data_IF_278835859199
#
_entry.id   IF_278835859199
#
_cell.length_a   1.000
_cell.length_b   1.000
_cell.length_c   1.000
_cell.angle_alpha   90.00
_cell.angle_beta   90.00
_cell.angle_gamma   90.00
#
_symmetry.space_group_name_H-M   'P 1'
#
loop_
_entity.id
_entity.type
_entity.pdbx_description
1 polymer ?
#
# COMPACT_ATOMS: atom_id res chain seq x y z
N UNK A 1 -43.24 53.53 73.78
CA UNK A 1 -41.63 53.83 73.86
C UNK A 1 -40.95 52.30 73.48
N UNK A 2 -41.40 51.61 74.24
CA UNK A 2 -40.62 49.86 73.59
C UNK A 2 -41.33 48.95 72.25
N UNK A 3 -42.46 49.39 72.14
CA UNK A 3 -43.47 48.78 71.04
C UNK A 3 -42.66 49.75 69.60
N UNK A 4 -42.41 51.05 70.40
CA UNK A 4 -42.06 52.45 68.88
C UNK A 4 -40.73 51.91 68.10
N UNK A 5 -39.47 51.74 69.08
CA UNK A 5 -38.50 51.32 68.88
C UNK A 5 -38.43 49.84 68.23
N UNK A 6 -39.45 49.23 68.64
CA UNK A 6 -39.61 47.64 67.77
C UNK A 6 -39.97 48.07 65.99
N UNK A 7 -40.91 48.68 65.78
CA UNK A 7 -41.24 49.43 64.64
C UNK A 7 -40.13 49.79 63.80
N UNK A 8 -39.69 51.01 64.84
CA UNK A 8 -38.26 51.26 64.13
C UNK A 8 -37.04 50.52 63.81
N UNK A 9 -37.07 49.28 64.35
CA UNK A 9 -35.98 48.48 64.26
C UNK A 9 -36.13 47.44 63.14
N UNK A 10 -37.62 47.47 62.96
CA UNK A 10 -37.88 46.39 61.57
C UNK A 10 -37.73 47.38 60.39
N UNK A 11 -38.13 48.59 60.21
CA UNK A 11 -37.93 49.92 59.40
C UNK A 11 -36.49 50.02 59.13
N UNK A 12 -35.69 49.92 59.92
CA UNK A 12 -34.26 49.91 59.64
C UNK A 12 -33.77 48.47 59.07
N UNK A 13 -34.17 47.20 59.45
CA UNK A 13 -33.98 46.08 58.89
C UNK A 13 -34.46 46.17 57.43
N UNK A 14 -35.38 46.50 56.98
CA UNK A 14 -36.04 46.78 55.00
C UNK A 14 -35.23 47.68 54.81
N UNK A 15 -34.80 48.81 54.97
CA UNK A 15 -33.62 49.91 54.28
C UNK A 15 -32.79 48.79 54.31
N UNK A 16 -31.73 47.95 55.60
CA UNK A 16 -30.56 47.52 55.41
C UNK A 16 -31.14 46.14 53.69
N UNK A 17 -31.84 45.64 53.59
CA UNK A 17 -32.18 44.63 53.15
C UNK A 17 -32.26 45.24 51.71
N UNK A 18 -33.06 46.47 51.48
CA UNK A 18 -32.89 47.17 49.89
C UNK A 18 -31.53 47.49 49.83
N UNK A 19 -30.48 48.27 50.45
CA UNK A 19 -29.05 48.29 50.16
C UNK A 19 -28.47 47.08 49.38
N UNK A 20 -28.91 46.11 49.72
CA UNK A 20 -28.11 44.98 49.62
C UNK A 20 -28.72 44.37 48.50
N UNK A 21 -29.74 44.69 47.97
CA UNK A 21 -30.58 44.29 46.93
C UNK A 21 -29.91 45.33 45.78
N UNK A 22 -30.18 46.60 45.81
CA UNK A 22 -28.78 47.62 45.07
C UNK A 22 -28.02 47.11 44.56
N UNK A 23 -26.79 46.99 45.66
CA UNK A 23 -25.69 46.37 45.32
C UNK A 23 -25.36 45.17 44.52
N UNK A 24 -26.71 44.29 44.70
CA UNK A 24 -26.69 42.99 43.91
C UNK A 24 -27.36 43.01 42.12
N UNK A 25 -27.97 44.15 41.74
CA UNK A 25 -28.14 44.54 40.77
C UNK A 25 -27.57 45.68 40.06
N UNK A 26 -26.24 46.52 40.52
CA UNK A 26 -25.57 47.31 39.81
C UNK A 26 -24.56 46.66 38.95
N UNK A 27 -24.60 44.92 38.63
CA UNK A 27 -23.66 44.42 37.68
C UNK A 27 -24.77 43.50 36.60
N UNK A 28 -23.88 43.15 36.15
CA UNK A 28 -24.62 42.15 34.98
C UNK A 28 -25.07 40.55 35.76
N UNK A 29 -26.33 40.36 35.65
CA UNK A 29 -26.94 39.14 36.57
C UNK A 29 -26.34 38.07 35.68
N UNK A 30 -26.08 36.83 36.60
CA UNK A 30 -25.73 35.89 36.25
C UNK A 30 -26.90 34.94 36.63
N UNK A 31 -27.21 33.95 35.88
CA UNK A 31 -28.45 33.02 36.83
C UNK A 31 -27.95 31.97 38.26
N UNK A 32 -26.93 32.26 38.90
CA UNK A 32 -26.54 31.50 40.05
C UNK A 32 -27.07 32.86 41.08
N UNK A 33 -27.10 34.23 40.60
CA UNK A 33 -27.83 34.92 41.42
C UNK A 33 -29.30 35.04 42.04
N UNK A 34 -30.19 34.15 41.17
CA UNK A 34 -31.54 34.06 41.12
C UNK A 34 -31.77 33.60 42.69
N UNK A 35 -31.39 32.48 43.01
CA UNK A 35 -31.53 32.10 44.48
C UNK A 35 -31.31 32.95 45.53
N UNK A 36 -30.49 33.52 45.61
CA UNK A 36 -30.16 34.64 46.73
C UNK A 36 -31.01 35.76 46.44
N UNK A 37 -31.43 36.20 45.41
CA UNK A 37 -32.30 37.74 45.44
C UNK A 37 -33.88 37.20 45.88
N UNK A 38 -34.11 35.64 45.56
CA UNK A 38 -35.57 34.86 46.15
C UNK A 38 -35.56 34.86 47.58
N UNK A 39 -34.03 34.57 48.26
CA UNK A 39 -34.18 34.62 49.80
C UNK A 39 -34.51 36.09 50.23
N UNK A 40 -34.04 37.04 49.66
CA UNK A 40 -33.80 38.41 49.92
C UNK A 40 -35.25 38.71 50.19
N UNK A 41 -36.22 38.78 48.99
CA UNK A 41 -37.31 39.06 49.01
C UNK A 41 -38.30 38.21 50.06
N UNK A 42 -38.38 36.75 50.07
CA UNK A 42 -38.53 36.22 51.37
C UNK A 42 -38.85 36.72 52.52
N UNK A 43 -37.57 37.58 53.01
CA UNK A 43 -37.29 38.48 54.35
C UNK A 43 -37.91 39.54 54.56
N UNK A 44 -37.79 40.59 53.02
CA UNK A 44 -38.58 41.34 52.80
C UNK A 44 -39.76 41.22 53.64
N UNK A 45 -40.84 40.11 52.84
CA UNK A 45 -42.15 40.00 53.13
C UNK A 45 -42.14 39.32 54.64
N UNK A 46 -41.19 38.53 55.30
CA UNK A 46 -41.52 38.68 56.61
C UNK A 46 -41.38 39.98 57.30
N UNK A 47 -40.49 40.68 57.14
CA UNK A 47 -40.42 41.38 58.04
C UNK A 47 -41.19 42.70 57.64
N UNK A 48 -42.08 42.68 56.50
CA UNK A 48 -43.29 43.70 55.92
C UNK A 48 -44.55 42.52 56.88
N UNK A 49 -44.71 41.70 56.72
CA UNK A 49 -46.02 40.87 57.67
C UNK A 49 -46.00 40.95 59.08
N UNK A 50 -44.83 41.65 59.83
CA UNK A 50 -44.14 42.05 61.28
C UNK A 50 -45.03 43.27 60.95
N UNK A 51 -44.64 44.54 60.72
CA UNK A 51 -44.92 45.67 60.47
C UNK A 51 -46.02 45.65 60.10
N UNK A 52 -47.03 45.28 59.58
CA UNK A 52 -48.86 45.29 59.30
C UNK A 52 -49.11 44.29 60.43
N UNK A 53 -48.78 43.77 61.66
CA UNK A 53 -49.42 43.02 62.73
C UNK A 53 -49.13 44.23 63.64
N UNK A 54 -48.07 44.69 63.79
CA UNK A 54 -47.36 45.93 64.45
C UNK A 54 -48.93 46.60 64.39
N UNK A 55 -48.79 47.33 63.33
CA UNK A 55 -49.97 48.30 62.68
C UNK A 55 -51.25 47.66 63.04
N UNK A 56 -51.98 46.99 62.85
CA UNK A 56 -53.36 45.87 62.79
C UNK A 56 -53.44 45.99 64.58
N UNK A 57 -52.60 45.83 65.30
CA UNK A 57 -52.92 45.96 66.70
C UNK A 57 -53.67 46.97 67.57
N UNK A 58 -54.30 47.95 66.56
CA UNK A 58 -54.93 49.11 67.37
C UNK A 58 -54.99 49.63 68.26
N UNK A 59 -53.37 49.84 69.14
CA UNK A 59 -53.19 49.97 70.42
C UNK A 59 -52.48 51.38 70.29
N UNK A 60 -51.82 51.86 69.08
CA UNK A 60 -51.05 52.83 69.05
C UNK A 60 -51.83 53.92 68.35
N UNK A 61 -52.02 55.28 69.26
CA UNK A 61 -52.97 56.44 69.05
C UNK A 61 -51.26 57.19 67.94
N UNK A 62 -51.70 57.01 66.75
CA UNK A 62 -50.88 57.70 65.34
C UNK A 62 -51.22 59.35 65.34
N UNK A 63 -50.17 60.38 65.59
CA UNK A 63 -50.49 61.50 65.38
C UNK A 63 -50.55 61.86 63.73
N UNK A 64 -51.16 62.34 63.15
CA UNK A 64 -51.19 62.66 61.84
C UNK A 64 -50.06 62.62 60.48
N UNK A 65 -49.17 63.44 61.56
CA UNK A 65 -47.32 64.17 60.90
C UNK A 65 -46.95 62.16 60.80
N UNK A 66 -47.02 61.70 62.05
CA UNK A 66 -47.00 60.22 62.29
C UNK A 66 -47.14 58.89 61.04
N UNK A 67 -48.75 59.37 60.40
CA UNK A 67 -48.91 58.39 59.74
C UNK A 67 -48.89 59.22 58.27
N UNK A 68 -48.72 60.22 58.02
CA UNK A 68 -48.08 60.95 56.51
C UNK A 68 -46.72 60.15 56.23
N UNK A 69 -45.78 59.88 57.94
CA UNK A 69 -44.56 59.84 57.47
C UNK A 69 -44.27 58.42 57.12
N UNK A 70 -44.95 57.49 58.27
CA UNK A 70 -45.13 56.18 58.00
C UNK A 70 -45.55 55.75 56.83
N UNK A 71 -46.94 56.82 56.05
CA UNK A 71 -47.36 56.17 54.49
C UNK A 71 -46.38 56.65 53.58
N UNK A 72 -45.22 57.55 53.66
CA UNK A 72 -44.36 57.87 52.70
C UNK A 72 -43.22 56.65 52.80
N UNK A 73 -42.75 56.42 54.27
CA UNK A 73 -41.34 55.57 54.48
C UNK A 73 -41.90 53.95 53.81
N UNK A 74 -43.35 53.72 53.75
CA UNK A 74 -43.70 52.32 53.68
C UNK A 74 -44.12 51.95 51.80
N UNK A 75 -44.46 53.39 51.37
CA UNK A 75 -44.95 53.55 49.98
C UNK A 75 -43.46 53.49 49.42
N UNK A 76 -41.97 53.67 49.55
CA UNK A 76 -41.11 54.01 49.11
C UNK A 76 -40.27 52.51 49.25
N UNK A 77 -40.58 51.29 49.81
CA UNK A 77 -40.07 50.42 49.51
C UNK A 77 -41.06 49.14 48.90
N UNK A 78 -42.43 49.75 49.36
CA UNK A 78 -43.72 48.84 48.30
C UNK A 78 -43.44 49.09 46.28
N UNK A 79 -43.49 49.82 46.56
CA UNK A 79 -43.54 50.08 44.58
C UNK A 79 -42.27 49.48 44.07
N UNK A 80 -40.89 49.39 44.59
CA UNK A 80 -39.91 48.66 44.15
C UNK A 80 -40.12 46.91 43.94
N UNK A 81 -40.74 46.38 45.21
CA UNK A 81 -40.90 45.10 45.17
C UNK A 81 -42.06 44.52 44.86
N UNK A 82 -42.59 45.79 43.89
CA UNK A 82 -43.77 45.23 43.01
C UNK A 82 -43.75 45.61 41.91
N UNK A 83 -42.66 46.14 41.19
CA UNK A 83 -42.08 46.89 40.05
C UNK A 83 -41.30 45.59 39.80
N UNK A 84 -40.55 44.83 40.68
CA UNK A 84 -39.68 43.94 40.88
C UNK A 84 -40.36 42.49 40.36
N UNK A 85 -41.37 41.98 40.93
CA UNK A 85 -41.92 40.97 41.05
C UNK A 85 -43.04 41.07 39.88
N UNK A 86 -43.40 41.83 39.67
CA UNK A 86 -44.13 41.94 37.80
C UNK A 86 -42.92 42.00 37.02
N UNK A 87 -41.69 42.17 36.85
CA UNK A 87 -40.90 42.38 35.68
C UNK A 87 -40.08 40.61 35.97
N UNK A 88 -40.82 40.09 37.17
CA UNK A 88 -40.12 38.02 37.41
C UNK A 88 -40.73 38.05 36.81
N UNK A 89 -42.29 38.22 37.01
CA UNK A 89 -43.06 37.17 36.45
C UNK A 89 -43.30 37.43 34.72
N UNK A 90 -42.88 38.83 34.04
CA UNK A 90 -42.81 38.78 32.43
C UNK A 90 -41.83 38.49 32.39
N UNK A 91 -40.39 37.33 32.53
CA UNK A 91 -39.45 37.17 32.46
C UNK A 91 -38.68 37.71 31.80
N UNK A 92 -38.89 38.99 32.28
CA UNK A 92 -37.46 40.26 32.06
C UNK A 92 -36.31 39.60 32.67
N UNK A 93 -36.26 38.86 33.60
CA UNK A 93 -34.68 38.26 33.97
C UNK A 93 -34.28 37.08 33.80
N UNK A 94 -35.34 36.55 33.20
CA UNK A 94 -34.70 34.80 32.90
C UNK A 94 -36.20 33.95 33.25
N UNK A 95 -36.44 32.52 32.92
CA UNK A 95 -37.92 31.95 32.70
C UNK A 95 -37.65 31.56 34.33
N UNK A 96 -38.72 31.53 34.98
CA UNK A 96 -39.32 31.39 36.23
C UNK A 96 -39.64 29.78 36.12
N UNK A 97 -39.60 29.16 37.04
CA UNK A 97 -39.81 27.39 37.07
C UNK A 97 -41.10 27.90 37.96
N UNK A 98 -42.56 26.77 37.81
CA UNK A 98 -43.20 27.06 38.31
C UNK A 98 -43.66 27.16 40.12
N UNK A 99 -42.73 26.64 40.46
CA UNK A 99 -42.80 27.03 41.85
C UNK A 99 -42.07 28.35 42.34
N UNK A 100 -41.29 28.57 41.52
CA UNK A 100 -40.51 30.51 41.28
C UNK A 100 -41.61 31.00 41.62
N UNK A 101 -42.24 31.04 40.13
CA UNK A 101 -43.75 31.98 39.42
C UNK A 101 -44.71 31.69 40.40
N UNK A 102 -44.90 30.64 41.07
CA UNK A 102 -46.22 30.87 42.03
C UNK A 102 -45.93 31.52 43.66
N UNK A 103 -44.46 31.47 43.79
CA UNK A 103 -44.00 32.59 45.05
C UNK A 103 -43.98 33.49 45.00
N UNK A 104 -43.41 34.17 44.01
CA UNK A 104 -43.22 35.76 42.97
C UNK A 104 -44.75 36.23 42.97
N UNK A 105 -45.77 35.66 42.48
CA UNK A 105 -46.92 35.81 42.78
C UNK A 105 -48.07 36.15 43.77
N UNK A 106 -47.79 35.27 44.87
CA UNK A 106 -48.08 35.40 45.91
C UNK A 106 -47.27 36.64 46.76
N UNK A 107 -45.80 37.33 46.78
CA UNK A 107 -45.44 38.04 46.80
C UNK A 107 -46.02 39.52 46.11
N UNK A 108 -46.29 39.12 45.23
CA UNK A 108 -47.20 40.71 44.51
C UNK A 108 -48.36 40.85 44.69
N UNK A 109 -49.17 39.69 45.09
CA UNK A 109 -50.85 39.77 45.65
C UNK A 109 -50.53 40.57 46.71
N UNK A 110 -49.73 40.05 48.00
CA UNK A 110 -49.49 40.24 49.20
C UNK A 110 -48.84 41.91 49.19
N UNK A 111 -48.07 42.27 48.33
CA UNK A 111 -47.93 43.86 48.70
C UNK A 111 -48.75 44.80 47.96
N UNK A 112 -49.91 44.38 46.95
CA UNK A 112 -51.04 44.94 46.24
C UNK A 112 -51.97 44.84 47.55
N UNK A 113 -52.25 44.01 48.09
CA UNK A 113 -53.27 43.99 49.41
C UNK A 113 -52.68 44.75 50.79
N UNK A 114 -51.66 45.17 51.28
CA UNK A 114 -50.91 46.00 51.77
C UNK A 114 -51.55 47.64 51.15
N UNK A 115 -51.01 47.80 50.11
CA UNK A 115 -50.78 49.21 49.59
C UNK A 115 -52.06 49.25 49.79
N UNK A 116 -53.49 48.43 50.12
CA UNK A 116 -54.74 49.01 49.63
C UNK A 116 -55.38 48.85 51.15
N UNK A 117 -54.81 48.20 52.41
CA UNK A 117 -54.71 48.28 53.45
C UNK A 117 -54.22 49.29 53.71
N UNK A 118 -53.12 50.16 53.37
CA UNK A 118 -52.81 51.42 54.21
C UNK A 118 -53.74 52.59 53.64
N UNK A 119 -53.94 52.58 52.03
CA UNK A 119 -54.78 53.54 51.38
C UNK A 119 -56.42 53.56 52.45
N UNK A 120 -56.83 52.55 52.66
CA UNK A 120 -57.73 52.56 53.79
C UNK A 120 -57.71 52.79 55.09
N UNK A 121 -56.65 52.67 55.46
CA UNK A 121 -56.07 53.42 57.14
C UNK A 121 -56.49 55.32 56.79
N UNK A 122 -55.68 55.31 55.82
CA UNK A 122 -56.25 57.11 55.49
C UNK A 122 -57.35 57.26 55.32
N UNK A 123 -58.23 57.13 54.55
CA UNK A 123 -59.53 57.11 54.23
C UNK A 123 -60.99 57.08 55.10
N UNK A 124 -60.20 56.62 56.65
CA UNK A 124 -60.62 56.89 58.09
C UNK A 124 -60.52 57.66 58.42
N UNK A 125 -59.85 58.31 58.22
CA UNK A 125 -58.88 59.61 59.43
C UNK A 125 -59.24 61.03 59.48
N UNK A 126 -60.37 61.32 58.29
CA UNK A 126 -60.50 62.86 57.51
C UNK A 126 -61.58 63.11 58.69
N UNK A 127 -61.91 64.04 60.01
CA UNK A 127 -63.04 64.49 60.80
C UNK A 127 -63.35 66.01 58.99
N UNK A 128 -64.46 65.84 59.82
CA UNK A 128 -65.13 67.16 58.73
C UNK A 128 -65.00 68.19 59.17
N UNK A 129 -64.25 68.88 59.15
CA UNK A 129 -64.00 70.09 59.94
C UNK A 129 -64.00 71.67 59.25
N UNK A 130 -65.19 72.15 58.59
CA UNK A 130 -65.41 73.30 58.44
C UNK A 130 -64.41 74.63 57.73
N UNK A 131 -64.59 74.91 56.83
CA UNK A 131 -64.50 76.59 56.07
C UNK A 131 -63.56 76.47 55.14
N UNK A 132 -64.06 76.15 53.97
CA UNK A 132 -63.22 76.95 52.47
C UNK A 132 -62.12 77.97 52.42
N UNK A 133 -61.46 77.34 51.70
CA UNK A 133 -60.87 78.07 50.30
C UNK A 133 -59.70 77.24 49.35
N UNK A 134 -59.90 77.99 48.18
CA UNK A 134 -59.35 77.30 47.07
C UNK A 134 -58.83 75.85 46.69
N UNK A 135 -59.65 75.20 45.98
CA UNK A 135 -59.68 73.83 45.32
C UNK A 135 -58.68 73.96 43.50
N UNK A 136 -58.48 75.41 43.72
CA UNK A 136 -57.77 75.59 41.85
C UNK A 136 -56.34 75.33 41.85
N UNK A 137 -55.43 75.80 42.91
CA UNK A 137 -54.10 75.68 43.01
C UNK A 137 -53.16 74.54 43.20
N UNK A 138 -53.84 73.21 43.74
CA UNK A 138 -53.54 72.32 43.91
C UNK A 138 -53.69 71.39 42.84
N UNK A 139 -54.26 70.92 42.18
CA UNK A 139 -54.40 70.28 40.72
C UNK A 139 -53.57 70.86 39.43
N UNK A 140 -53.10 72.20 39.36
CA UNK A 140 -52.15 72.57 38.80
C UNK A 140 -50.34 72.22 39.31
N UNK A 141 -50.37 72.40 40.24
CA UNK A 141 -49.13 71.37 40.72
C UNK A 141 -48.77 70.05 40.24
N UNK A 142 -49.45 69.64 40.30
CA UNK A 142 -49.72 68.02 40.16
C UNK A 142 -49.54 67.26 38.43
N UNK A 143 -50.15 68.58 37.74
CA UNK A 143 -49.97 68.50 36.28
C UNK A 143 -48.69 68.96 35.91
N UNK A 144 -48.14 70.20 36.51
CA UNK A 144 -46.79 70.58 36.43
C UNK A 144 -45.32 69.52 36.40
N UNK A 145 -45.81 68.64 37.78
CA UNK A 145 -44.75 67.52 37.75
C UNK A 145 -45.06 66.26 36.67
N UNK A 146 -46.14 65.78 36.47
CA UNK A 146 -46.06 64.96 35.57
C UNK A 146 -45.88 65.38 33.91
N UNK A 147 -46.06 66.49 33.59
CA UNK A 147 -45.20 67.27 32.37
C UNK A 147 -43.54 67.33 32.33
N UNK A 148 -43.30 67.16 33.64
CA UNK A 148 -41.22 67.20 33.89
C UNK A 148 -41.10 65.71 33.73
N UNK A 149 -41.92 65.06 34.53
CA UNK A 149 -41.60 63.29 34.43
C UNK A 149 -41.83 63.22 33.04
N UNK A 150 -42.56 62.88 32.37
CA UNK A 150 -42.76 62.87 30.68
C UNK A 150 -41.93 63.36 30.16
N UNK A 151 -41.38 64.53 30.05
CA UNK A 151 -40.08 65.64 29.29
C UNK A 151 -38.81 64.46 29.89
N UNK A 152 -38.44 64.18 30.57
CA UNK A 152 -37.29 63.42 31.36
C UNK A 152 -37.25 61.92 30.77
N UNK A 153 -38.38 61.25 31.19
CA UNK A 153 -38.53 59.78 30.15
C UNK A 153 -38.47 59.88 28.86
N UNK A 154 -38.73 60.97 28.21
CA UNK A 154 -38.50 61.05 26.54
C UNK A 154 -37.03 61.53 26.54
N UNK A 155 -36.58 62.35 27.10
CA UNK A 155 -35.22 62.50 26.86
C UNK A 155 -33.91 61.24 27.49
N UNK A 156 -34.66 60.32 28.26
CA UNK A 156 -34.01 58.77 28.67
C UNK A 156 -33.91 57.91 27.20
N UNK A 157 -35.56 57.84 26.38
CA UNK A 157 -35.81 57.06 25.43
C UNK A 157 -35.08 57.63 24.35
N UNK A 158 -34.54 58.93 24.13
CA UNK A 158 -33.88 59.49 23.12
C UNK A 158 -32.43 59.13 23.31
N UNK A 159 -32.23 59.33 24.23
CA UNK A 159 -30.80 58.49 24.76
C UNK A 159 -30.23 57.20 24.17
N UNK A 160 -31.59 56.28 24.71
CA UNK A 160 -31.56 55.00 24.29
C UNK A 160 -30.92 54.49 23.23
N UNK A 161 -32.50 54.85 21.94
CA UNK A 161 -32.33 55.24 20.96
C UNK A 161 -31.29 55.23 20.19
N UNK A 162 -30.62 56.42 20.48
CA UNK A 162 -29.18 56.96 19.92
C UNK A 162 -27.98 55.90 20.21
N UNK A 163 -27.74 55.67 21.30
CA UNK A 163 -26.71 54.41 21.63
C UNK A 163 -27.24 53.12 21.24
N UNK A 164 -28.15 52.58 20.76
CA UNK A 164 -28.80 51.23 20.11
C UNK A 164 -28.51 51.31 18.70
N UNK A 165 -28.51 52.45 18.06
CA UNK A 165 -28.48 52.65 16.37
C UNK A 165 -26.86 53.37 16.74
N UNK A 166 -26.02 53.59 17.44
CA UNK A 166 -24.35 53.32 17.42
C UNK A 166 -24.40 51.98 17.05
N UNK A 167 -24.44 51.21 18.15
CA UNK A 167 -24.26 49.62 18.25
C UNK A 167 -24.77 48.93 17.35
N UNK A 168 -26.13 49.65 16.72
CA UNK A 168 -26.43 48.73 14.89
C UNK A 168 -25.65 48.65 13.98
N UNK A 169 -24.80 49.97 13.75
CA UNK A 169 -23.82 50.61 13.19
C UNK A 169 -22.72 49.51 12.73
N UNK A 170 -22.14 49.87 14.28
CA UNK A 170 -20.34 48.84 14.17
C UNK A 170 -21.07 47.38 13.81
N UNK A 171 -21.89 46.76 14.33
CA UNK A 171 -22.33 45.35 13.92
C UNK A 171 -22.33 45.66 12.53
N UNK A 172 -22.91 46.26 11.99
CA UNK A 172 -23.08 45.91 10.42
C UNK A 172 -22.15 46.52 9.74
N UNK A 173 -20.87 47.11 10.05
CA UNK A 173 -19.44 47.31 10.03
C UNK A 173 -18.79 45.54 10.20
N UNK A 174 -18.77 45.10 11.14
CA UNK A 174 -18.18 43.79 11.12
C UNK A 174 -18.50 42.91 10.57
N UNK A 175 -19.87 42.64 10.34
CA UNK A 175 -20.72 41.84 9.45
C UNK A 175 -20.20 41.76 8.15
N UNK A 176 -19.87 43.06 7.25
CA UNK A 176 -19.08 43.65 6.12
C UNK A 176 -17.86 43.05 5.82
N UNK A 177 -16.95 43.31 6.69
CA UNK A 177 -15.79 43.04 6.93
C UNK A 177 -15.27 41.00 6.92
N UNK A 178 -16.23 40.74 8.00
CA UNK A 178 -16.15 39.29 8.39
C UNK A 178 -16.59 38.52 6.31
N UNK A 179 -17.76 39.19 6.34
CA UNK A 179 -18.22 38.96 4.49
C UNK A 179 -16.82 39.32 3.22
N UNK A 180 -16.35 39.91 3.48
CA UNK A 180 -15.51 40.14 2.75
C UNK A 180 -14.27 39.21 2.97
N UNK A 181 -13.50 39.31 4.16
CA UNK A 181 -12.56 38.00 4.57
C UNK A 181 -13.09 36.41 3.95
N UNK A 182 -13.98 36.34 4.33
CA UNK A 182 -14.91 35.08 3.69
C UNK A 182 -14.96 35.22 2.29
N UNK A 183 -15.02 35.91 1.11
CA UNK A 183 -14.75 35.93 -0.17
C UNK A 183 -13.48 35.98 -0.62
N UNK A 184 -12.19 36.70 0.22
CA UNK A 184 -10.78 36.39 -0.25
C UNK A 184 -10.29 35.20 -0.12
N UNK A 185 -10.78 33.99 1.17
CA UNK A 185 -10.33 33.24 1.26
C UNK A 185 -10.93 31.90 0.49
N UNK A 186 -12.39 31.91 -0.19
CA UNK A 186 -12.90 31.47 -0.91
C UNK A 186 -12.14 31.52 -2.61
N UNK A 187 -11.53 32.72 -2.80
CA UNK A 187 -11.05 33.02 -4.14
C UNK A 187 -9.37 32.16 -4.12
N UNK A 188 -8.62 32.86 -2.85
CA UNK A 188 -7.45 32.30 -2.44
C UNK A 188 -7.61 30.24 -2.62
N UNK A 189 -8.19 29.68 -2.08
CA UNK A 189 -8.84 28.14 -2.05
C UNK A 189 -8.59 27.38 -3.86
N UNK A 190 -9.88 28.68 -4.07
CA UNK A 190 -9.97 28.58 -5.89
C UNK A 190 -9.06 28.52 -6.47
N UNK A 191 -7.69 29.60 -5.92
CA UNK A 191 -6.43 30.09 -6.98
C UNK A 191 -5.45 28.68 -6.47
N UNK A 192 -5.48 28.29 -5.19
CA UNK A 192 -4.93 27.28 -4.82
C UNK A 192 -5.26 25.71 -5.40
N UNK A 193 -6.01 25.35 -5.78
CA UNK A 193 -6.65 24.20 -6.24
C UNK A 193 -6.76 24.25 -7.91
N UNK A 194 -6.81 25.19 -8.53
CA UNK A 194 -6.43 25.51 -9.86
C UNK A 194 -4.87 25.39 -10.20
N UNK A 195 -3.99 25.73 -8.93
CA UNK A 195 -2.44 25.79 -8.94
C UNK A 195 -2.02 23.98 -8.79
N UNK A 196 -2.84 23.74 -7.88
CA UNK A 196 -2.26 22.25 -7.66
C UNK A 196 -2.46 21.26 -8.75
N UNK A 197 -4.02 21.70 -9.52
CA UNK A 197 -4.35 20.48 -10.50
C UNK A 197 -3.13 20.69 -12.13
N UNK A 198 -2.42 21.95 -12.07
CA UNK A 198 -1.89 21.89 -13.27
C UNK A 198 -0.34 21.67 -12.57
N UNK A 199 -0.25 21.64 -11.87
CA UNK A 199 1.25 20.62 -11.18
C UNK A 199 1.29 19.49 -11.47
N UNK A 200 -0.10 18.94 -10.77
CA UNK A 200 -0.30 17.54 -11.12
C UNK A 200 -0.25 17.28 -12.24
N UNK A 201 -0.86 17.75 -13.61
CA UNK A 201 -0.82 17.61 -15.21
C UNK A 201 0.62 17.66 -15.26
N UNK A 202 1.22 18.52 -15.07
CA UNK A 202 2.70 18.46 -15.27
C UNK A 202 3.42 17.61 -14.76
N UNK A 203 2.96 17.02 -13.85
CA UNK A 203 3.94 15.99 -12.89
C UNK A 203 3.67 14.34 -13.91
N UNK A 204 2.41 14.09 -14.00
CA UNK A 204 1.73 13.21 -14.42
C UNK A 204 2.42 12.81 -16.33
N UNK A 205 2.66 13.96 -16.62
CA UNK A 205 3.38 14.33 -18.27
C UNK A 205 4.99 14.21 -18.39
N UNK A 206 5.43 14.87 -17.12
CA UNK A 206 6.91 14.58 -17.07
C UNK A 206 6.79 12.96 -16.50
N UNK A 207 6.24 12.29 -15.75
CA UNK A 207 6.05 11.00 -15.39
C UNK A 207 6.32 10.36 -16.86
N UNK A 208 5.16 10.57 -17.59
CA UNK A 208 4.86 9.97 -19.32
C UNK A 208 5.96 9.74 -19.49
N UNK A 209 6.61 10.93 -19.96
CA UNK A 209 7.80 11.10 -20.92
C UNK A 209 8.90 10.41 -20.43
N UNK A 210 9.55 10.28 -19.19
CA UNK A 210 10.02 9.66 -18.87
C UNK A 210 10.29 8.25 -18.24
N UNK A 211 9.10 7.69 -18.83
CA UNK A 211 8.83 6.04 -18.96
C UNK A 211 8.68 5.45 -20.40
N UNK A 212 8.82 6.68 -21.16
CA UNK A 212 8.75 6.30 -22.66
C UNK A 212 10.46 6.58 -22.69
N UNK A 213 11.37 7.22 -22.21
CA UNK A 213 12.81 7.53 -22.20
C UNK A 213 13.33 6.35 -21.96
N UNK A 214 13.06 5.68 -21.04
CA UNK A 214 13.63 4.38 -20.00
C UNK A 214 13.14 3.51 -21.39
N UNK A 215 12.11 3.06 -21.24
CA UNK A 215 11.19 1.98 -22.15
C UNK A 215 12.23 2.08 -23.16
N UNK A 216 12.46 3.30 -23.91
CA UNK A 216 13.49 3.00 -25.23
C UNK A 216 14.62 3.03 -25.24
N UNK A 217 15.62 3.10 -24.41
CA UNK A 217 16.63 2.57 -23.52
C UNK A 217 16.69 1.39 -23.65
N UNK A 218 15.75 0.74 -23.07
CA UNK A 218 16.06 -0.78 -22.29
C UNK A 218 15.93 -1.44 -24.09
N UNK A 219 14.82 -0.85 -24.92
CA UNK A 219 15.22 -1.74 -26.33
C UNK A 219 16.02 -1.45 -26.90
N UNK A 220 16.92 -0.25 -27.10
CA UNK A 220 17.99 0.02 -27.32
C UNK A 220 18.82 -0.92 -26.92
N UNK A 221 19.69 -1.06 -25.63
CA UNK A 221 20.54 -1.92 -25.07
C UNK A 221 20.08 -3.29 -25.24
N UNK A 222 18.44 -4.26 -25.57
CA UNK A 222 18.01 -4.96 -25.59
C UNK A 222 18.55 -5.60 -27.06
N UNK A 223 18.24 -4.63 -28.10
CA UNK A 223 18.50 -5.10 -29.14
C UNK A 223 20.18 -5.17 -29.25
N UNK A 224 20.78 -3.90 -28.87
CA UNK A 224 22.04 -3.78 -28.88
C UNK A 224 23.51 -5.23 -28.41
N UNK A 225 22.44 -5.94 -27.29
CA UNK A 225 23.08 -6.67 -26.86
C UNK A 225 22.73 -8.19 -27.07
N UNK A 226 21.43 -8.40 -27.54
CA UNK A 226 20.88 -9.45 -28.54
C UNK A 226 21.81 -9.32 -29.91
N UNK A 227 22.03 -8.47 -30.78
CA UNK A 227 22.54 -8.13 -32.16
C UNK A 227 24.33 -8.43 -31.27
N UNK A 228 24.95 -8.38 -30.52
CA UNK A 228 26.02 -8.72 -29.98
C UNK A 228 26.19 -9.90 -29.86
N UNK A 229 25.61 -10.43 -29.24
CA UNK A 229 25.68 -12.09 -28.70
C UNK A 229 25.38 -12.90 -29.82
N UNK A 230 24.47 -12.51 -30.84
CA UNK A 230 24.60 -13.07 -31.88
C UNK A 230 25.82 -13.08 -33.11
N UNK A 231 26.55 -11.76 -33.29
CA UNK A 231 27.38 -11.87 -33.52
C UNK A 231 28.90 -12.59 -33.45
N UNK A 232 28.88 -12.66 -31.74
CA UNK A 232 29.77 -13.34 -30.98
C UNK A 232 29.70 -14.99 -31.12
N UNK A 233 28.38 -15.21 -31.10
CA UNK A 233 28.68 -16.98 -31.18
C UNK A 233 28.43 -16.81 -32.96
N UNK A 234 28.50 -16.46 -33.70
CA UNK A 234 28.11 -16.89 -34.94
C UNK A 234 30.09 -16.38 -35.68
N UNK A 235 31.04 -15.71 -34.91
CA UNK A 235 31.91 -15.67 -34.94
C UNK A 235 33.23 -17.04 -34.30
N UNK A 236 32.58 -17.09 -32.89
CA UNK A 236 32.97 -18.11 -32.61
C UNK A 236 32.55 -19.60 -33.16
N UNK A 237 31.74 -19.76 -33.65
CA UNK A 237 31.21 -20.69 -34.44
C UNK A 237 32.39 -21.24 -35.51
N UNK A 238 32.69 -19.97 -36.49
CA UNK A 238 33.06 -20.18 -37.85
C UNK A 238 34.80 -20.37 -37.49
N UNK A 239 34.94 -20.37 -35.86
CA UNK A 239 36.38 -20.70 -35.50
C UNK A 239 35.98 -22.53 -35.27
N UNK A 240 35.28 -23.05 -35.00
CA UNK A 240 35.29 -24.36 -34.94
C UNK A 240 34.87 -25.40 -36.27
N UNK A 241 34.66 -24.30 -37.49
CA UNK A 241 34.54 -25.33 -38.66
C UNK A 241 35.95 -25.86 -39.15
N UNK A 242 35.58 -26.97 -39.03
CA UNK A 242 37.01 -27.97 -40.00
C UNK A 242 36.58 -27.82 -41.26
N UNK A 243 37.72 -27.73 -41.99
CA UNK A 243 38.13 -27.77 -43.40
C UNK A 243 38.49 -29.07 -43.78
N UNK A 244 38.28 -29.52 -45.22
CA UNK A 244 39.22 -30.62 -46.04
C UNK A 244 39.09 -31.86 -45.04
N UNK A 245 38.49 -32.36 -44.75
CA UNK A 245 37.92 -33.31 -43.88
C UNK A 245 38.31 -35.04 -45.20
N UNK A 246 37.48 -34.23 -46.27
CA UNK A 246 37.50 -35.36 -47.82
C UNK A 246 36.59 -36.35 -47.22
N UNK A 247 36.10 -37.50 -47.67
CA UNK A 247 35.21 -38.49 -47.42
C UNK A 247 35.70 -40.05 -46.51
N UNK A 248 34.95 -39.53 -45.40
CA UNK A 248 35.15 -40.61 -44.62
C UNK A 248 34.42 -41.96 -44.43
N UNK A 249 34.47 -42.85 -44.70
CA UNK A 249 33.47 -44.25 -44.69
C UNK A 249 33.43 -45.12 -43.51
N UNK A 250 32.57 -44.84 -42.62
CA UNK A 250 32.73 -45.61 -41.66
C UNK A 250 32.00 -47.30 -42.17
N UNK A 251 32.33 -48.14 -40.81
CA UNK A 251 31.46 -49.42 -40.84
C UNK A 251 31.58 -49.87 -39.84
N UNK A 252 29.72 -50.17 -39.42
CA UNK A 252 29.47 -50.99 -38.04
C UNK A 252 29.17 -51.91 -38.32
N UNK A 253 29.20 -52.63 -37.12
CA UNK A 253 28.58 -54.24 -36.93
C UNK A 253 28.14 -54.79 -35.54
N UNK A 254 27.35 -55.54 -35.53
CA UNK A 254 26.90 -56.00 -33.66
C UNK A 254 26.71 -57.30 -34.55
N UNK A 255 27.18 -58.28 -32.92
CA UNK A 255 27.83 -59.97 -33.36
C UNK A 255 27.10 -60.18 -31.32
N UNK A 256 25.93 -61.35 -32.19
CA UNK A 256 25.98 -62.12 -31.08
C UNK A 256 26.74 -62.67 -30.21
N UNK A 257 27.07 -63.63 -29.12
CA UNK A 257 27.59 -64.19 -28.54
C UNK A 257 27.85 -65.53 -29.21
N UNK A 258 27.36 -65.93 -30.28
CA UNK A 258 27.14 -67.41 -31.48
C UNK A 258 27.89 -66.56 -32.58
N UNK A 259 28.31 -64.71 -33.10
CA UNK A 259 29.15 -64.92 -33.88
C UNK A 259 27.99 -64.29 -35.32
N UNK A 260 26.85 -63.91 -34.96
CA UNK A 260 25.60 -63.83 -35.73
C UNK A 260 25.50 -62.22 -36.08
N UNK A 261 25.50 -61.58 -36.72
CA UNK A 261 25.31 -60.48 -37.23
C UNK A 261 23.30 -59.89 -36.72
N UNK A 262 23.25 -59.03 -35.81
CA UNK A 262 22.24 -58.22 -34.88
C UNK A 262 21.85 -57.21 -35.73
N UNK A 263 20.79 -57.03 -36.69
CA UNK A 263 20.51 -55.43 -36.13
C UNK A 263 19.52 -54.93 -35.83
N UNK A 264 20.02 -54.53 -34.53
CA UNK A 264 18.79 -53.76 -33.54
C UNK A 264 20.09 -52.74 -32.08
N UNK A 265 19.08 -52.11 -31.29
CA UNK A 265 19.67 -51.06 -30.70
C UNK A 265 19.70 -51.45 -29.46
N UNK A 266 20.85 -51.58 -29.13
CA UNK A 266 21.63 -52.20 -27.98
C UNK A 266 22.54 -50.95 -27.01
N UNK A 267 22.10 -51.28 -26.02
CA UNK A 267 22.66 -50.08 -24.68
C UNK A 267 23.61 -51.06 -23.55
N UNK A 268 24.52 -50.38 -22.94
CA UNK A 268 24.98 -50.84 -22.29
C UNK A 268 24.23 -51.09 -21.03
N UNK A 269 24.26 -52.18 -20.22
CA UNK A 269 23.28 -52.21 -18.79
C UNK A 269 24.65 -52.11 -17.84
N UNK A 270 25.03 -50.68 -17.48
CA UNK A 270 25.78 -50.91 -16.10
C UNK A 270 24.53 -50.15 -15.02
N UNK A 271 25.43 -50.44 -13.94
CA UNK A 271 24.67 -49.74 -12.24
C UNK A 271 25.03 -48.60 -12.48
N UNK A 272 24.78 -47.50 -11.45
CA UNK A 272 24.83 -46.52 -11.35
C UNK A 272 25.35 -46.18 -10.89
N UNK A 273 26.52 -45.00 -11.69
CA UNK A 273 28.15 -44.73 -11.40
C UNK A 273 29.31 -45.50 -11.55
N UNK A 274 28.77 -46.91 -11.93
CA UNK A 274 29.72 -47.30 -12.99
C UNK A 274 30.58 -46.91 -13.64
N UNK A 275 32.38 -46.96 -13.74
CA UNK A 275 32.95 -46.96 -14.62
C UNK A 275 33.07 -47.48 -16.09
N UNK A 276 33.31 -46.95 -16.96
CA UNK A 276 33.08 -47.70 -18.33
C UNK A 276 34.68 -47.19 -18.58
N UNK A 277 35.44 -48.06 -18.92
CA UNK A 277 36.69 -48.29 -19.27
C UNK A 277 37.14 -47.77 -20.93
N UNK A 278 37.63 -46.72 -21.49
CA UNK A 278 38.09 -47.01 -22.79
C UNK A 278 39.60 -47.39 -23.07
N UNK A 279 40.17 -48.49 -23.29
CA UNK A 279 41.33 -49.46 -23.65
C UNK A 279 41.84 -48.64 -24.71
N UNK A 280 42.99 -48.04 -24.80
CA UNK A 280 43.95 -48.12 -26.04
C UNK A 280 44.88 -48.92 -26.70
N UNK A 281 44.68 -49.82 -27.69
CA UNK A 281 45.62 -50.75 -28.23
C UNK A 281 46.16 -50.42 -29.31
N UNK A 282 47.60 -50.37 -29.35
CA UNK A 282 48.98 -49.50 -29.83
C UNK A 282 49.29 -48.18 -29.85
N UNK A 283 48.68 -48.08 -28.94
CA UNK A 283 48.85 -46.04 -28.15
C UNK A 283 50.11 -45.89 -28.58
N UNK A 284 51.28 -47.01 -27.72
CA UNK A 284 52.72 -46.70 -27.69
C UNK A 284 52.85 -46.51 -29.00
N UNK A 285 52.61 -46.91 -30.13
CA UNK A 285 53.46 -46.40 -31.39
C UNK A 285 52.69 -45.17 -32.08
N UNK A 286 51.58 -44.41 -31.90
CA UNK A 286 51.12 -43.18 -31.97
C UNK A 286 50.53 -42.06 -30.38
N UNK A 287 51.69 -41.77 -30.24
CA UNK A 287 51.73 -41.10 -28.41
C UNK A 287 51.08 -40.00 -28.79
N UNK A 288 51.00 -39.23 -29.78
CA UNK A 288 50.26 -37.90 -30.07
C UNK A 288 48.75 -38.28 -30.25
N UNK A 289 48.42 -39.19 -31.03
CA UNK A 289 46.76 -39.68 -30.94
C UNK A 289 46.68 -39.78 -29.67
N UNK A 290 47.11 -40.52 -28.42
CA UNK A 290 46.41 -40.92 -27.21
C UNK A 290 46.32 -39.42 -26.56
N UNK A 291 46.33 -37.90 -27.11
CA UNK A 291 46.13 -36.99 -26.39
C UNK A 291 44.57 -36.30 -27.15
N UNK A 292 44.81 -36.76 -28.51
CA UNK A 292 43.15 -36.86 -28.91
C UNK A 292 42.47 -38.15 -28.86
N UNK A 293 42.49 -39.04 -28.79
CA UNK A 293 41.72 -40.43 -27.87
C UNK A 293 41.10 -39.65 -26.35
N UNK A 294 41.75 -39.12 -25.86
CA UNK A 294 41.67 -38.43 -24.33
C UNK A 294 40.67 -36.85 -24.46
N UNK A 295 40.89 -36.41 -25.26
CA UNK A 295 40.15 -34.96 -25.64
C UNK A 295 38.60 -35.67 -26.17
N UNK A 296 38.74 -36.50 -27.25
CA UNK A 296 37.05 -36.97 -27.67
C UNK A 296 36.65 -37.67 -26.30
N UNK A 297 37.50 -38.28 -26.00
CA UNK A 297 36.58 -39.50 -24.61
C UNK A 297 36.06 -38.41 -23.43
N UNK A 298 36.96 -37.87 -22.96
CA UNK A 298 36.96 -37.00 -21.62
C UNK A 298 36.60 -35.37 -21.73
N UNK A 299 36.33 -34.98 -22.82
CA UNK A 299 36.07 -33.40 -22.61
C UNK A 299 34.45 -33.37 -22.22
N UNK A 300 34.60 -32.30 -21.41
CA UNK A 300 33.38 -31.83 -20.78
C UNK A 300 32.92 -30.65 -21.41
N UNK A 301 33.90 -29.88 -22.41
CA UNK A 301 33.51 -28.75 -23.17
C UNK A 301 32.28 -28.95 -24.32
N UNK A 302 31.47 -27.74 -24.47
CA UNK A 302 30.19 -27.44 -25.62
C UNK A 302 31.00 -26.05 -25.72
N UNK A 303 30.04 -26.13 -27.51
CA UNK A 303 30.12 -24.93 -28.34
C UNK A 303 28.77 -24.88 -28.81
N UNK A 304 28.64 -23.80 -28.38
CA UNK A 304 27.12 -23.32 -29.39
C UNK A 304 27.71 -22.69 -30.67
N UNK A 305 27.01 -23.27 -31.53
CA UNK A 305 26.88 -22.95 -32.95
C UNK A 305 25.78 -22.18 -33.44
N UNK A 306 25.89 -21.47 -34.19
CA UNK A 306 24.44 -20.88 -34.81
C UNK A 306 24.10 -21.44 -36.70
N UNK A 307 23.20 -22.12 -35.89
CA UNK A 307 22.75 -22.71 -37.26
C UNK A 307 22.44 -22.68 -38.65
N UNK A 308 22.27 -21.04 -38.57
CA UNK A 308 22.64 -20.97 -40.30
C UNK A 308 24.22 -21.39 -40.84
N UNK A 309 24.99 -21.26 -40.13
CA UNK A 309 26.31 -21.54 -40.75
C UNK A 309 26.08 -23.37 -40.92
N UNK A 310 25.16 -24.18 -40.51
CA UNK A 310 24.79 -25.85 -40.72
C UNK A 310 23.73 -25.84 -41.58
N UNK A 311 22.86 -24.86 -42.03
CA UNK A 311 22.10 -24.94 -42.93
C UNK A 311 20.70 -25.53 -42.34
N UNK A 312 20.79 -25.90 -40.99
CA UNK A 312 19.85 -25.99 -39.99
C UNK A 312 18.77 -25.39 -39.71
N UNK A 313 18.99 -23.77 -39.77
CA UNK A 313 18.06 -22.93 -39.43
C UNK A 313 18.17 -21.24 -39.34
N UNK A 314 17.05 -20.86 -39.44
CA UNK A 314 17.38 -18.87 -39.76
C UNK A 314 18.35 -18.74 -38.27
N UNK A 315 19.05 -17.49 -39.18
CA UNK A 315 20.23 -16.52 -38.28
C UNK A 315 19.62 -16.70 -37.00
N UNK A 316 20.07 -16.56 -35.96
CA UNK A 316 20.07 -16.01 -34.63
C UNK A 316 19.52 -18.08 -34.26
N UNK A 317 19.26 -18.61 -34.13
CA UNK A 317 19.14 -19.54 -33.57
C UNK A 317 20.04 -20.47 -33.55
N UNK A 318 20.58 -21.16 -32.27
CA UNK A 318 21.79 -21.96 -31.69
C UNK A 318 21.44 -23.29 -31.23
N UNK A 319 22.81 -23.72 -32.03
CA UNK A 319 22.44 -25.58 -31.37
C UNK A 319 23.78 -25.34 -30.72
N UNK A 320 24.06 -26.15 -28.94
CA UNK A 320 24.66 -26.95 -28.63
C UNK A 320 25.13 -28.49 -29.01
N UNK A 321 26.61 -27.93 -29.31
CA UNK A 321 27.55 -28.82 -29.54
C UNK A 321 28.54 -29.64 -28.31
N UNK A 322 29.02 -30.87 -28.63
CA UNK A 322 29.95 -31.45 -27.49
C UNK A 322 31.52 -31.81 -27.91
N UNK A 323 32.18 -31.45 -27.19
CA UNK A 323 33.46 -31.66 -27.95
C UNK A 323 33.58 -33.14 -28.08
N UNK A 324 33.65 -33.57 -26.75
CA UNK A 324 33.65 -34.94 -26.04
C UNK A 324 32.79 -35.65 -25.56
N UNK A 325 32.64 -37.23 -25.29
CA UNK A 325 31.69 -38.19 -25.36
C UNK A 325 31.15 -37.86 -23.51
N UNK A 326 32.46 -37.80 -22.74
CA UNK A 326 32.05 -37.57 -21.46
C UNK A 326 30.79 -36.06 -20.96
N UNK A 327 30.86 -34.82 -21.73
CA UNK A 327 30.20 -33.73 -21.68
C UNK A 327 28.88 -34.45 -22.25
N UNK A 328 28.85 -35.06 -23.63
CA UNK A 328 27.40 -35.37 -24.28
C UNK A 328 26.81 -36.38 -23.42
N UNK A 329 27.12 -37.64 -22.83
CA UNK A 329 26.55 -38.41 -21.62
C UNK A 329 26.77 -37.58 -20.72
N UNK A 330 27.08 -37.23 -19.80
CA UNK A 330 26.65 -35.99 -18.50
C UNK A 330 25.10 -35.24 -18.82
N UNK A 331 25.34 -34.50 -20.16
CA UNK A 331 24.63 -33.98 -21.11
C UNK A 331 22.94 -35.30 -20.73
N UNK A 332 23.22 -35.78 -21.51
CA UNK A 332 22.36 -37.22 -21.47
C UNK A 332 21.39 -37.71 -19.93
N UNK A 333 22.07 -37.95 -19.27
CA UNK A 333 22.25 -38.70 -18.50
C UNK A 333 21.26 -37.64 -17.60
N UNK A 334 21.39 -35.98 -17.75
CA UNK A 334 20.25 -35.75 -16.66
C UNK A 334 18.80 -35.45 -16.91
N UNK A 335 18.30 -36.44 -18.01
CA UNK A 335 16.98 -36.56 -18.59
C UNK A 335 17.02 -37.97 -17.50
N UNK A 336 16.02 -38.04 -17.14
CA UNK A 336 15.42 -39.25 -16.44
C UNK A 336 15.52 -40.47 -17.36
N UNK A 337 16.20 -41.96 -17.42
CA UNK A 337 15.78 -42.52 -18.28
C UNK A 337 15.29 -44.41 -17.16
N UNK A 338 14.90 -44.98 -18.01
CA UNK A 338 15.09 -46.28 -17.59
C UNK A 338 16.35 -47.46 -17.20
N UNK A 339 17.26 -46.91 -18.12
CA UNK A 339 18.56 -47.51 -17.70
C UNK A 339 19.55 -45.96 -17.80
N UNK A 340 20.63 -46.82 -16.57
CA UNK A 340 21.96 -45.97 -16.41
C UNK A 340 22.86 -45.28 -17.72
N UNK A 341 22.70 -43.73 -18.38
CA UNK A 341 23.22 -43.51 -19.15
C UNK A 341 24.88 -43.59 -18.33
N UNK A 342 25.48 -44.12 -19.25
CA UNK A 342 27.20 -44.06 -18.62
C UNK A 342 28.31 -42.90 -18.85
N UNK A 343 27.98 -41.84 -18.06
CA UNK A 343 28.69 -40.53 -18.14
C UNK A 343 30.10 -40.84 -16.98
N UNK A 344 30.58 -41.98 -16.68
CA UNK A 344 31.39 -41.89 -16.22
C UNK A 344 32.51 -42.55 -16.98
N UNK A 345 33.33 -41.76 -17.56
CA UNK A 345 34.44 -42.36 -18.89
C UNK A 345 35.68 -42.54 -17.98
N UNK A 346 36.68 -43.73 -17.98
CA UNK A 346 38.08 -43.38 -17.63
C UNK A 346 38.49 -44.00 -18.85
N UNK A 347 39.88 -43.58 -19.32
CA UNK A 347 40.47 -43.68 -20.49
C UNK A 347 41.70 -44.30 -20.25
N UNK A 348 41.99 -46.03 -20.62
CA UNK A 348 43.23 -46.68 -20.05
C UNK A 348 43.99 -46.74 -21.30
N UNK A 349 45.27 -47.09 -20.87
CA UNK A 349 46.46 -47.45 -21.69
C UNK A 349 46.82 -48.92 -21.63
N UNK A 350 46.04 -50.22 -22.74
CA UNK A 350 46.23 -51.40 -22.46
C UNK A 350 46.55 -51.51 -23.97
N UNK A 351 48.10 -52.44 -23.87
CA UNK A 351 48.81 -53.26 -24.91
C UNK A 351 47.90 -54.69 -24.96
N UNK A 352 47.12 -54.68 -24.09
CA UNK A 352 46.23 -56.05 -24.08
C UNK A 352 44.59 -55.84 -24.25
N UNK A 353 43.81 -54.98 -24.59
CA UNK A 353 42.54 -54.90 -25.01
C UNK A 353 42.03 -54.84 -23.75
N UNK A 354 41.91 -54.10 -22.46
CA UNK A 354 41.14 -54.50 -21.44
C UNK A 354 40.33 -53.49 -21.16
N UNK A 355 39.89 -52.86 -22.13
CA UNK A 355 38.59 -51.77 -22.00
C UNK A 355 37.37 -52.09 -22.13
N UNK A 356 36.42 -51.88 -21.75
CA UNK A 356 35.07 -52.00 -22.10
C UNK A 356 34.20 -52.09 -23.76
N UNK A 357 35.26 -50.27 -24.09
CA UNK A 357 35.25 -50.12 -25.63
C UNK A 357 36.83 -50.05 -25.38
N UNK A 358 37.66 -50.67 -26.70
CA UNK A 358 38.65 -51.01 -26.97
C UNK A 358 39.15 -49.85 -28.32
N UNK A 359 39.79 -48.79 -28.31
CA UNK A 359 40.40 -48.38 -29.54
C UNK A 359 41.64 -48.75 -30.09
N UNK A 360 41.65 -49.44 -31.42
CA UNK A 360 42.54 -49.76 -31.92
C UNK A 360 43.09 -48.96 -33.18
N UNK A 361 44.37 -48.76 -32.74
CA UNK A 361 45.30 -48.08 -33.94
C UNK A 361 45.94 -48.96 -35.09
N UNK A 362 45.76 -48.60 -36.35
CA UNK A 362 46.39 -49.45 -37.49
C UNK A 362 46.80 -48.37 -38.29
N UNK A 363 47.89 -49.16 -38.91
CA UNK A 363 48.32 -48.44 -40.09
C UNK A 363 48.46 -49.23 -41.46
N UNK A 364 47.41 -49.97 -41.13
CA UNK A 364 46.95 -51.16 -42.36
C UNK A 364 45.36 -49.92 -42.91
N UNK A 365 45.26 -50.21 -44.50
CA UNK A 365 44.24 -49.64 -45.06
C UNK A 365 42.70 -50.72 -44.60
N UNK A 366 41.77 -50.23 -44.64
CA UNK A 366 41.00 -51.51 -45.01
C UNK A 366 40.31 -52.20 -45.97
N UNK A 367 40.08 -53.04 -45.93
CA UNK A 367 40.38 -53.81 -47.48
C UNK A 367 38.71 -53.30 -48.32
N UNK A 368 37.97 -52.67 -47.41
CA UNK A 368 36.34 -52.18 -47.99
C UNK A 368 36.35 -50.60 -47.60
N UNK A 369 37.47 -50.04 -47.93
CA UNK A 369 37.61 -48.82 -47.65
C UNK A 369 37.20 -47.79 -46.74
N UNK A 370 37.13 -48.70 -45.72
CA UNK A 370 36.74 -47.84 -44.38
C UNK A 370 37.81 -46.88 -43.56
N UNK A 371 37.46 -45.90 -42.92
CA UNK A 371 38.83 -45.02 -42.85
C UNK A 371 38.26 -45.54 -40.89
N UNK A 372 37.57 -45.97 -40.12
CA UNK A 372 36.73 -46.16 -39.02
C UNK A 372 36.19 -47.76 -38.95
N UNK A 373 36.03 -48.07 -38.27
CA UNK A 373 35.26 -49.36 -38.19
C UNK A 373 35.04 -49.72 -36.23
N UNK A 374 33.08 -49.88 -36.34
CA UNK A 374 33.39 -50.11 -34.87
C UNK A 374 32.53 -51.55 -34.69
N UNK A 375 32.82 -52.66 -34.44
CA UNK A 375 32.45 -54.24 -33.88
C UNK A 375 31.76 -53.96 -32.22
N UNK A 376 30.41 -54.33 -32.40
CA UNK A 376 30.14 -54.60 -31.00
C UNK A 376 29.77 -55.80 -30.48
N UNK A 377 30.25 -56.77 -29.43
CA UNK A 377 29.79 -57.61 -29.11
C UNK A 377 28.59 -57.46 -27.86
N UNK A 378 27.20 -58.43 -28.26
CA UNK A 378 26.31 -58.15 -27.46
C UNK A 378 25.85 -59.72 -27.06
N UNK A 379 24.71 -58.80 -26.19
CA UNK A 379 23.88 -60.48 -25.13
C UNK A 379 22.23 -59.81 -25.61
N UNK A 380 22.00 -60.67 -26.92
CA UNK A 380 20.91 -60.06 -27.49
C UNK A 380 19.35 -60.80 -26.93
N UNK A 381 19.85 -61.66 -25.76
CA UNK A 381 19.04 -62.02 -24.83
C UNK A 381 18.35 -61.06 -23.79
N UNK A 382 19.38 -60.29 -23.26
CA UNK A 382 19.14 -59.32 -22.49
C UNK A 382 19.02 -57.82 -23.23
N UNK A 383 19.02 -57.30 -24.49
CA UNK A 383 19.72 -56.24 -25.17
C UNK A 383 20.38 -55.16 -24.83
N UNK A 384 22.02 -56.21 -24.79
CA UNK A 384 23.14 -55.66 -24.18
C UNK A 384 24.08 -55.16 -24.79
N UNK A 385 25.02 -54.67 -24.58
CA UNK A 385 26.17 -54.22 -25.01
C UNK A 385 27.23 -54.87 -23.95
N UNK A 386 28.08 -55.81 -24.70
CA UNK A 386 29.27 -56.60 -23.83
C UNK A 386 30.23 -55.78 -23.59
N UNK A 387 30.57 -55.68 -25.33
CA UNK A 387 32.24 -55.18 -25.29
C UNK A 387 32.08 -54.30 -26.95
N UNK A 388 32.72 -53.20 -26.81
CA UNK A 388 32.95 -53.17 -28.26
C UNK A 388 34.64 -52.66 -28.80
N UNK A 389 34.65 -52.66 -30.07
CA UNK A 389 35.79 -52.59 -30.46
C UNK A 389 36.07 -51.32 -31.59
N UNK A 390 36.67 -50.23 -31.71
CA UNK A 390 37.08 -49.22 -32.68
C UNK A 390 38.26 -49.71 -33.27
N UNK A 391 38.16 -49.58 -34.68
CA UNK A 391 39.32 -49.76 -34.73
C UNK A 391 39.52 -48.33 -36.38
N UNK A 392 40.67 -47.84 -35.78
CA UNK A 392 40.96 -46.49 -36.93
C UNK A 392 42.05 -47.19 -37.72
N UNK A 393 41.68 -46.94 -38.94
CA UNK A 393 42.40 -47.39 -39.96
C UNK A 393 43.27 -46.35 -40.62
N UNK A 394 44.98 -46.60 -41.22
CA UNK A 394 45.71 -45.31 -42.11
C UNK A 394 46.00 -43.97 -40.85
N UNK A 395 46.03 -44.91 -40.24
CA UNK A 395 46.49 -43.70 -38.97
C UNK A 395 47.75 -43.06 -38.93
N UNK A 396 48.96 -43.08 -39.74
CA UNK A 396 49.73 -42.69 -40.21
C UNK A 396 49.64 -41.28 -40.99
N UNK A 397 47.96 -41.18 -42.02
CA UNK A 397 48.08 -40.81 -43.30
C UNK A 397 46.41 -40.00 -42.56
N UNK A 398 46.28 -39.90 -41.51
CA UNK A 398 45.22 -39.28 -41.23
C UNK A 398 45.72 -37.72 -40.51
N UNK A 399 45.42 -36.63 -40.62
CA UNK A 399 45.00 -35.52 -39.74
C UNK A 399 44.74 -35.73 -38.96
N UNK A 400 44.88 -34.88 -38.12
CA UNK A 400 44.47 -34.74 -36.12
C UNK A 400 43.07 -34.54 -36.49
N UNK A 401 42.36 -33.34 -37.19
CA UNK A 401 41.02 -33.18 -37.04
C UNK A 401 39.81 -34.50 -38.21
N UNK A 402 40.66 -35.12 -38.76
CA UNK A 402 39.85 -36.47 -39.04
C UNK A 402 39.84 -37.31 -38.38
N UNK A 403 41.32 -37.65 -38.05
CA UNK A 403 41.18 -39.17 -36.69
C UNK A 403 40.36 -38.56 -35.61
N UNK A 404 40.04 -37.55 -34.96
CA UNK A 404 39.19 -37.14 -34.17
C UNK A 404 37.37 -37.02 -34.51
N UNK A 405 37.28 -36.62 -35.56
CA UNK A 405 36.04 -36.96 -35.81
C UNK A 405 35.65 -38.07 -36.21
N UNK A 406 36.35 -39.49 -36.96
CA UNK A 406 35.90 -41.08 -37.43
C UNK A 406 36.13 -41.58 -35.83
N UNK A 407 36.99 -41.05 -34.62
CA UNK A 407 36.60 -41.61 -33.51
C UNK A 407 35.57 -41.16 -32.78
N UNK A 408 34.80 -39.84 -33.02
CA UNK A 408 33.65 -39.29 -32.17
C UNK A 408 32.87 -39.84 -33.24
N UNK A 409 32.56 -40.18 -34.36
CA UNK A 409 31.27 -40.95 -35.03
C UNK A 409 31.77 -42.75 -34.50
N UNK A 410 32.91 -43.27 -34.30
CA UNK A 410 32.93 -44.68 -34.06
C UNK A 410 32.43 -44.88 -32.60
N UNK A 411 32.46 -43.25 -31.75
CA UNK A 411 32.35 -43.57 -30.24
C UNK A 411 30.67 -43.78 -30.17
N UNK A 412 30.36 -42.89 -31.07
CA UNK A 412 28.44 -43.37 -30.99
C UNK A 412 28.50 -44.54 -31.36
N UNK A 413 28.97 -45.14 -31.99
CA UNK A 413 28.64 -46.60 -32.30
C UNK A 413 28.66 -47.26 -30.98
N UNK A 414 29.60 -46.91 -30.33
CA UNK A 414 30.11 -48.01 -29.36
C UNK A 414 29.36 -47.84 -28.26
N UNK A 415 28.77 -46.86 -28.33
CA UNK A 415 27.31 -45.95 -27.05
C UNK A 415 26.39 -46.57 -27.48
N UNK A 416 25.80 -47.24 -28.87
CA UNK A 416 24.94 -48.21 -29.16
C UNK A 416 24.10 -46.91 -30.52
N UNK A 417 24.82 -46.16 -30.37
CA UNK A 417 24.01 -45.08 -31.88
C UNK A 417 24.19 -45.94 -33.25
N UNK A 418 23.11 -45.69 -34.12
CA UNK A 418 23.04 -46.43 -35.16
C UNK A 418 23.13 -45.10 -36.42
N UNK A 419 23.46 -45.57 -37.75
CA UNK A 419 23.82 -43.94 -38.73
C UNK A 419 22.16 -43.09 -38.72
N UNK A 420 23.10 -42.06 -38.50
CA UNK A 420 21.69 -40.82 -38.84
C UNK A 420 21.56 -40.57 -40.02
N UNK A 421 20.59 -40.58 -40.74
CA UNK A 421 20.12 -39.86 -42.14
C UNK A 421 20.50 -38.29 -42.71
N UNK A 422 20.37 -37.50 -41.40
CA UNK A 422 20.89 -36.26 -41.74
C UNK A 422 22.46 -35.72 -42.26
N UNK A 423 22.49 -35.77 -43.82
CA UNK A 423 23.97 -35.72 -43.87
C UNK A 423 25.04 -34.74 -42.88
N UNK A 424 24.44 -33.94 -42.94
CA UNK A 424 25.38 -32.61 -41.98
C UNK A 424 25.80 -33.46 -40.47
N UNK A 425 24.74 -34.54 -39.53
CA UNK A 425 24.92 -35.17 -38.72
C UNK A 425 26.55 -35.98 -38.25
N UNK A 426 26.91 -36.07 -37.14
CA UNK A 426 28.28 -36.35 -36.72
C UNK A 426 28.22 -38.27 -36.90
N UNK A 427 26.77 -38.57 -36.99
CA UNK A 427 26.72 -40.02 -37.49
C UNK A 427 26.43 -40.61 -38.68
N UNK A 428 26.55 -39.57 -39.91
CA UNK A 428 25.82 -39.67 -40.86
C UNK A 428 27.03 -40.70 -41.43
N UNK A 429 26.44 -41.93 -42.52
CA UNK A 429 27.29 -43.14 -42.53
C UNK A 429 28.91 -42.38 -43.35
N UNK A 430 28.92 -41.64 -43.99
CA UNK A 430 29.98 -40.79 -44.84
C UNK A 430 29.87 -39.55 -43.99
N UNK A 431 30.79 -39.39 -43.04
CA UNK A 431 30.69 -37.81 -42.60
C UNK A 431 31.66 -36.96 -43.69
N UNK A 432 30.88 -35.59 -43.84
CA UNK A 432 31.14 -34.68 -44.65
C UNK A 432 30.80 -33.05 -44.13
N UNK A 433 30.45 -33.16 -42.96
CA UNK A 433 30.18 -32.23 -41.78
C UNK A 433 30.87 -31.37 -41.61
N UNK A 434 31.04 -29.49 -41.73
CA UNK A 434 31.84 -28.82 -41.56
C UNK A 434 31.77 -28.61 -39.85
N UNK A 435 30.99 -29.49 -39.16
CA UNK A 435 31.04 -29.50 -37.68
C UNK A 435 31.14 -30.90 -37.00
N UNK A 436 31.78 -31.52 -36.86
CA UNK A 436 32.00 -33.29 -37.19
C UNK A 436 32.16 -32.79 -35.04
N UNK A 437 30.90 -32.47 -34.59
CA UNK A 437 30.97 -32.51 -32.72
C UNK A 437 29.48 -33.22 -32.94
N UNK A 438 29.19 -33.61 -31.68
CA UNK A 438 28.27 -34.31 -30.80
C UNK A 438 27.13 -33.43 -30.96
N UNK A 439 25.62 -33.41 -31.03
CA UNK A 439 24.64 -32.69 -31.61
C UNK A 439 23.82 -33.12 -30.74
N UNK A 440 22.66 -32.10 -30.09
CA UNK A 440 21.40 -32.35 -29.38
C UNK A 440 20.71 -33.40 -29.85
N UNK A 441 20.78 -34.08 -31.39
CA UNK A 441 20.11 -34.87 -31.67
C UNK A 441 20.67 -36.32 -31.54
N UNK A 442 22.08 -36.98 -31.50
CA UNK A 442 22.75 -37.68 -30.97
C UNK A 442 22.68 -37.98 -29.61
N UNK A 443 22.40 -36.83 -28.27
CA UNK A 443 22.08 -37.48 -26.87
C UNK A 443 21.04 -37.65 -26.90
N UNK A 444 19.76 -36.75 -27.91
CA UNK A 444 18.22 -37.49 -27.64
C UNK A 444 18.09 -38.99 -28.06
N UNK A 445 18.85 -39.30 -28.83
CA UNK A 445 18.94 -40.39 -29.19
C UNK A 445 19.40 -41.55 -28.37
N UNK A 446 20.58 -41.22 -27.70
CA UNK A 446 20.89 -41.79 -26.51
C UNK A 446 19.88 -41.28 -25.64
N UNK A 447 19.18 -40.91 -25.20
CA UNK A 447 18.33 -40.47 -24.15
C UNK A 447 17.16 -41.73 -24.56
N UNK A 448 16.69 -41.97 -25.57
CA UNK A 448 15.56 -42.97 -26.56
C UNK A 448 16.13 -44.45 -26.07
N UNK A 449 17.99 -44.43 -26.56
CA UNK A 449 18.33 -45.60 -26.33
C UNK A 449 18.08 -45.92 -25.06
N UNK A 450 18.30 -45.49 -24.06
CA UNK A 450 18.70 -45.89 -22.35
C UNK A 450 16.99 -46.06 -21.73
N UNK A 451 16.32 -44.91 -22.73
CA UNK A 451 14.50 -44.87 -22.19
C UNK A 451 13.63 -46.27 -22.59
N UNK A 452 14.45 -47.05 -23.40
CA UNK A 452 13.53 -48.36 -23.67
C UNK A 452 13.22 -48.28 -25.35
N UNK A 453 13.60 -46.95 -25.97
CA UNK A 453 13.46 -47.32 -27.40
C UNK A 453 14.05 -48.21 -28.31
N UNK A 454 13.14 -48.52 -29.40
CA UNK A 454 13.52 -49.46 -30.15
C UNK A 454 13.32 -49.21 -31.76
N UNK A 455 14.10 -47.94 -32.18
CA UNK A 455 13.81 -47.63 -33.51
C UNK A 455 15.27 -47.70 -34.33
N UNK A 456 15.12 -47.89 -35.08
CA UNK A 456 16.52 -48.48 -35.82
C UNK A 456 17.34 -47.43 -36.39
N UNK A 457 16.31 -46.45 -37.06
CA UNK A 457 16.18 -45.05 -37.74
C UNK A 457 16.70 -43.89 -36.96
N UNK A 458 17.54 -42.97 -36.64
CA UNK A 458 17.40 -41.85 -35.81
C UNK A 458 17.22 -40.55 -37.14
N UNK A 459 15.90 -40.26 -36.27
CA UNK A 459 15.20 -38.69 -37.53
C UNK A 459 15.64 -37.79 -36.67
N UNK A 460 16.68 -36.88 -37.23
CA UNK A 460 17.30 -35.73 -36.67
C UNK A 460 16.19 -34.66 -37.67
N UNK A 461 15.08 -34.68 -36.48
CA UNK A 461 14.59 -33.16 -37.15
C UNK A 461 14.35 -32.16 -36.30
N UNK A 462 15.02 -30.85 -36.54
CA UNK A 462 14.85 -29.71 -35.72
C UNK A 462 13.01 -28.51 -35.80
#
# INVERSE_FOLDING_TARGET
>A
MEQEQHLIRELRQLILIQKKLDYLLNGEPKNEQIPTIIEQLDSTQNSTTKIIDAISSNKIKITEDLLTTINHELRTPLVPIRTYAEMLLQGKFGTLNPEQAKRVETINLSSQQLQKKIESLLGKSIPVGDANYSESDHKIRELEQEKILLVKINKLLDKKINDESAEIKDLKKDLSESEHQTKEFEQENLILDKTVRIEEQKNILLAKKNIIVIATAALVVGAGFTAYSLYVVDLVGQQYHVSNLGNMQSGYVIQNLRGDTIDTFLSWRLVSGALLHVGITNGEKYPEKIRLIKEVVLSDESVDIDDSLLHKGPKGSVSTYYMGWAGALTQASKKKTQLYIPSNLQVVESSKGEGDINIVLSSLKSGDGYTGYTTSIADDSQNQILKSTITIYDVENLSDDQFTTILRHELGHAFGLAHSTAPEDLMHPVIQTGYPYISDCDIDTIVSLYDGGKNSQVICEK
#
